data_IF_990932202177
#
_entry.id   IF_990932202177
#
_cell.length_a   1.000
_cell.length_b   1.000
_cell.length_c   1.000
_cell.angle_alpha   90.00
_cell.angle_beta   90.00
_cell.angle_gamma   90.00
#
_symmetry.space_group_name_H-M   'P 1'
#
loop_
_entity.id
_entity.type
_entity.pdbx_description
1 polymer ?
#
# COMPACT_ATOMS: atom_id res chain seq x y z
N UNK A 1 -6.20 5.79 30.98
CA UNK A 1 -6.19 7.18 30.31
C UNK A 1 -6.14 6.12 28.41
N UNK A 2 -6.51 5.39 27.71
CA UNK A 2 -5.91 4.53 26.79
C UNK A 2 -5.75 5.41 25.73
N UNK A 3 -4.32 5.95 25.53
CA UNK A 3 -4.15 6.78 24.09
C UNK A 3 -4.30 5.49 22.89
N UNK A 4 -5.45 5.48 22.66
CA UNK A 4 -5.99 5.04 21.20
C UNK A 4 -5.36 5.82 20.15
N UNK A 5 -4.29 5.44 19.44
CA UNK A 5 -4.00 6.20 18.36
C UNK A 5 -4.52 6.52 17.30
N UNK A 6 -5.04 7.74 17.09
CA UNK A 6 -5.87 8.04 16.27
C UNK A 6 -5.68 7.89 14.51
N UNK A 7 -5.63 6.38 14.47
CA UNK A 7 -5.01 5.78 12.95
C UNK A 7 -6.11 6.37 11.89
N UNK A 8 -5.63 7.52 11.39
CA UNK A 8 -6.45 7.28 10.03
C UNK A 8 -5.38 6.72 9.22
N UNK A 9 -5.49 5.77 8.19
CA UNK A 9 -4.47 5.31 7.61
C UNK A 9 -5.33 4.30 6.84
N UNK A 10 -5.25 4.48 5.09
CA UNK A 10 -5.09 5.96 4.47
C UNK A 10 -5.19 7.29 4.62
N UNK A 11 -4.54 8.45 4.33
CA UNK A 11 -5.36 9.52 3.70
C UNK A 11 -6.25 9.84 3.15
N UNK A 12 -7.41 10.92 2.70
CA UNK A 12 -8.66 10.52 2.59
C UNK A 12 -9.38 11.01 3.47
N UNK A 13 -10.94 11.24 2.75
CA UNK A 13 -12.21 11.19 3.42
C UNK A 13 -12.44 10.09 3.30
N UNK A 14 -12.77 9.10 4.50
CA UNK A 14 -13.17 7.87 4.63
C UNK A 14 -14.36 7.26 4.76
N UNK A 15 -14.94 7.47 4.58
CA UNK A 15 -16.51 6.64 5.38
C UNK A 15 -16.52 5.41 6.61
N UNK A 16 -15.52 4.80 6.13
CA UNK A 16 -15.50 3.66 7.44
C UNK A 16 -13.79 3.86 8.26
N UNK A 17 -13.72 3.20 9.10
CA UNK A 17 -12.62 2.79 10.12
C UNK A 17 -12.13 1.09 10.08
N UNK A 18 -12.58 0.51 9.49
CA UNK A 18 -12.15 -1.02 9.94
C UNK A 18 -10.88 -1.52 9.59
N UNK A 19 -10.67 -1.33 10.44
CA UNK A 19 -8.85 -2.07 10.15
C UNK A 19 -9.06 -3.03 10.94
N UNK A 20 -9.10 -4.03 9.60
CA UNK A 20 -8.88 -5.36 9.85
C UNK A 20 -8.64 -6.16 8.68
N UNK A 21 -7.41 -6.80 8.82
CA UNK A 21 -6.39 -7.65 7.47
C UNK A 21 -7.53 -8.73 6.83
N UNK A 22 -8.25 -9.20 8.24
CA UNK A 22 -9.65 -10.27 8.05
C UNK A 22 -10.63 -9.75 6.50
N UNK A 23 -10.59 -8.54 6.40
CA UNK A 23 -12.00 -8.19 5.45
C UNK A 23 -10.68 -8.08 4.18
N UNK A 24 -9.87 -7.90 3.87
CA UNK A 24 -9.63 -7.49 2.65
C UNK A 24 -9.39 -8.55 1.65
N UNK A 25 -9.79 -8.08 0.67
CA UNK A 25 -9.99 -9.82 -0.09
C UNK A 25 -8.19 -10.50 -1.14
N UNK A 26 -7.85 -9.42 -0.76
CA UNK A 26 -6.02 -9.45 -0.64
C UNK A 26 -4.87 -9.71 0.23
N UNK A 27 -4.66 -10.58 0.04
CA UNK A 27 -2.70 -10.46 1.07
C UNK A 27 -1.59 -10.16 -0.13
N UNK A 28 -0.63 -9.48 0.66
CA UNK A 28 0.53 -9.03 -0.20
C UNK A 28 1.46 -10.01 0.36
N UNK A 29 2.50 -10.32 -0.49
CA UNK A 29 3.97 -10.77 -0.23
C UNK A 29 4.72 -10.37 -0.93
N UNK A 30 6.06 -9.57 -0.12
CA UNK A 30 7.29 -9.30 -0.74
C UNK A 30 7.83 -10.16 -1.56
N UNK A 31 8.31 -9.76 -2.70
CA UNK A 31 9.31 -10.28 -3.69
C UNK A 31 10.78 -10.36 -3.52
N UNK A 32 11.58 -10.85 -4.38
CA UNK A 32 12.91 -10.58 -4.29
C UNK A 32 13.23 -9.38 -4.76
N UNK A 33 14.52 -8.11 -4.95
CA UNK A 33 14.26 -7.10 -5.44
C UNK A 33 14.83 -7.69 -7.32
N UNK A 34 13.95 -6.65 -8.16
CA UNK A 34 14.86 -7.13 -9.60
C UNK A 34 14.92 -6.00 -9.98
N UNK A 35 16.00 -5.78 -11.11
CA UNK A 35 17.31 -4.98 -12.07
C UNK A 35 16.10 -5.30 -13.36
N UNK A 36 15.69 -3.83 -13.78
CA UNK A 36 15.46 -3.83 -14.54
C UNK A 36 15.95 -2.56 -15.94
N UNK A 37 16.32 -2.05 -16.95
CA UNK A 37 16.96 -0.76 -17.25
C UNK A 37 16.99 -0.07 -16.40
N UNK A 38 18.66 -0.86 -15.61
CA UNK A 38 19.14 -0.29 -14.76
C UNK A 38 18.43 0.56 -13.52
N UNK A 39 17.27 0.17 -13.24
CA UNK A 39 16.53 0.41 -11.96
C UNK A 39 15.98 -0.80 -11.37
N UNK A 40 16.63 -0.75 -10.38
CA UNK A 40 15.54 -2.08 -9.16
C UNK A 40 15.31 -1.32 -8.66
N UNK A 41 14.05 -2.60 -8.38
CA UNK A 41 12.69 -2.44 -7.93
C UNK A 41 12.58 -3.53 -6.59
N UNK A 42 11.93 -2.77 -5.41
CA UNK A 42 11.09 -3.64 -4.81
C UNK A 42 9.80 -4.53 -5.54
N UNK A 43 10.25 -5.64 -4.80
CA UNK A 43 8.32 -6.52 -5.42
C UNK A 43 7.86 -7.13 -4.77
N UNK A 44 6.38 -6.99 -4.67
CA UNK A 44 5.59 -7.42 -4.44
C UNK A 44 4.14 -8.06 -5.32
N UNK A 45 3.38 -9.36 -4.43
CA UNK A 45 2.55 -9.80 -5.57
C UNK A 45 1.41 -9.24 -4.56
N UNK A 46 -0.17 -9.81 -5.21
CA UNK A 46 -1.19 -10.02 -4.57
C UNK A 46 -1.69 -11.44 -5.02
N UNK A 47 -2.12 -11.80 -3.80
CA UNK A 47 -2.70 -13.22 -3.21
C UNK A 47 -4.12 -13.02 -2.73
N UNK A 48 -5.21 -13.94 -3.57
CA UNK A 48 -6.64 -13.92 -3.36
C UNK A 48 -6.62 -14.85 -1.93
N UNK A 49 -7.58 -13.86 -0.93
CA UNK A 49 -7.23 -14.21 0.35
C UNK A 49 -8.93 -14.78 0.70
N UNK A 50 -9.68 -15.47 1.66
CA UNK A 50 -10.82 -15.62 1.92
C UNK A 50 -11.22 -14.28 2.74
N UNK A 51 -12.21 -13.34 2.31
CA UNK A 51 -12.71 -12.07 3.72
C UNK A 51 -13.29 -13.33 4.21
N UNK A 52 -13.09 -12.47 5.52
CA UNK A 52 -13.92 -12.72 6.90
C UNK A 52 -14.95 -12.29 7.11
N UNK A 53 -16.12 -12.72 6.86
CA UNK A 53 -17.86 -12.58 6.56
C UNK A 53 -18.02 -12.63 8.24
N UNK A 54 -17.30 -12.55 8.97
CA UNK A 54 -16.95 -11.92 10.79
C UNK A 54 -17.67 -10.72 10.53
N UNK A 55 -16.62 -10.15 9.58
CA UNK A 55 -16.45 -8.27 9.83
C UNK A 55 -17.25 -7.76 9.18
N UNK A 56 -18.36 -6.76 9.92
CA UNK A 56 -19.27 -6.31 10.24
C UNK A 56 -19.07 -4.54 9.80
N UNK A 57 -19.51 -4.15 8.96
CA UNK A 57 -19.50 -2.10 9.62
C UNK A 57 -20.38 -1.39 8.43
N UNK A 58 -21.38 -0.73 9.00
CA UNK A 58 -22.31 0.15 9.12
C UNK A 58 -23.16 -0.99 8.97
N UNK A 59 -23.36 -2.20 9.95
CA UNK A 59 -24.55 -3.09 9.63
C UNK A 59 -24.70 -3.94 8.26
N UNK A 60 -23.71 -4.11 7.63
CA UNK A 60 -23.64 -4.57 6.64
C UNK A 60 -21.90 -5.75 6.78
N UNK A 61 -21.86 -6.37 6.09
CA UNK A 61 -21.02 -7.56 6.14
C UNK A 61 -20.04 -6.77 5.05
N UNK A 62 -18.78 -6.95 5.39
CA UNK A 62 -17.81 -5.98 4.75
C UNK A 62 -17.66 -6.90 3.14
N UNK A 63 -17.46 -7.86 3.62
CA UNK A 63 -17.27 -8.83 2.32
C UNK A 63 -18.38 -8.96 0.92
N UNK A 64 -19.09 -8.79 1.32
CA UNK A 64 -20.55 -8.17 0.38
C UNK A 64 -20.52 -6.97 -0.18
N UNK A 65 -19.35 -5.99 0.31
CA UNK A 65 -19.43 -4.52 -0.34
C UNK A 65 -18.58 -4.19 -0.88
N UNK A 66 -17.46 -5.91 -0.37
CA UNK A 66 -15.92 -5.70 -1.44
C UNK A 66 -15.75 -6.56 -2.46
N UNK A 67 -15.44 -5.42 -3.90
CA UNK A 67 -15.18 -5.75 -4.62
C UNK A 67 -13.99 -6.74 -5.10
N UNK A 68 -13.85 -7.55 -6.04
CA UNK A 68 -12.64 -8.11 -6.29
C UNK A 68 -11.80 -7.37 -6.90
N UNK A 69 -11.79 -5.88 -7.17
CA UNK A 69 -11.41 -5.04 -7.89
C UNK A 69 -10.60 -3.84 -7.26
N UNK A 70 -9.05 -4.27 -6.48
CA UNK A 70 -8.72 -2.78 -5.93
C UNK A 70 -8.89 -1.87 -6.61
N UNK A 71 -9.22 -0.41 -5.79
CA UNK A 71 -8.69 0.66 -6.58
C UNK A 71 -7.81 1.34 -6.14
N UNK A 72 -7.04 1.30 -4.99
CA UNK A 72 -5.94 1.64 -4.43
C UNK A 72 -5.06 1.09 -3.43
N UNK A 73 -3.55 0.92 -3.69
CA UNK A 73 -3.02 0.60 -2.68
C UNK A 73 -2.07 1.27 -1.65
N UNK A 74 -1.77 1.58 -0.55
CA UNK A 74 -1.62 2.35 0.27
C UNK A 74 -0.09 1.96 1.22
N UNK A 75 0.83 2.39 1.45
CA UNK A 75 1.97 2.04 2.33
C UNK A 75 2.39 3.36 3.26
N UNK A 76 2.60 3.02 4.68
CA UNK A 76 2.76 3.88 5.22
C UNK A 76 4.66 3.57 5.83
N UNK A 77 5.28 4.28 5.79
CA UNK A 77 6.84 4.28 5.64
C UNK A 77 7.47 5.32 6.84
N UNK A 78 8.26 4.95 7.41
CA UNK A 78 8.80 5.82 8.44
C UNK A 78 9.73 6.92 7.82
N UNK A 79 9.94 8.34 7.57
CA UNK A 79 10.01 9.02 7.16
C UNK A 79 12.15 8.94 7.03
N UNK A 80 12.44 8.49 7.91
CA UNK A 80 13.67 8.63 8.37
C UNK A 80 14.54 7.15 7.26
N UNK A 81 13.53 6.50 7.27
CA UNK A 81 14.12 5.16 6.12
C UNK A 81 13.60 5.54 4.93
N UNK A 82 12.64 6.50 4.41
CA UNK A 82 12.17 6.31 3.15
C UNK A 82 12.50 7.65 2.32
N UNK A 83 14.03 8.32 3.22
CA UNK A 83 14.03 9.38 2.45
C UNK A 83 14.01 9.86 0.86
N UNK A 84 14.75 8.42 0.26
CA UNK A 84 14.49 8.95 -1.02
C UNK A 84 13.30 9.23 -1.67
N UNK A 85 12.05 9.11 -1.33
CA UNK A 85 11.43 9.65 -1.67
C UNK A 85 10.89 11.42 -1.38
N UNK A 86 11.94 11.84 -0.51
CA UNK A 86 11.92 12.88 -0.35
C UNK A 86 13.04 13.98 -1.23
N UNK A 87 14.07 12.41 -2.43
CA UNK A 87 14.74 13.18 -3.09
C UNK A 87 14.31 14.07 -4.65
N UNK A 88 13.22 14.32 -4.90
CA UNK A 88 12.82 14.62 -6.03
C UNK A 88 11.58 16.33 -5.64
N UNK A 89 11.98 17.00 -4.64
CA UNK A 89 11.40 17.95 -4.21
C UNK A 89 11.01 18.02 -3.08
N UNK A 90 10.89 19.35 -2.21
CA UNK A 90 10.24 19.52 -1.20
C UNK A 90 8.75 18.66 -0.95
N UNK A 91 8.89 17.65 -0.25
CA UNK A 91 7.95 17.10 0.06
C UNK A 91 6.60 17.94 0.54
N UNK A 92 5.01 17.65 -0.24
CA UNK A 92 4.02 18.15 0.54
C UNK A 92 3.37 17.63 1.09
N UNK A 93 2.43 17.83 1.69
CA UNK A 93 1.31 17.29 2.90
C UNK A 93 0.85 16.39 1.63
N UNK A 94 0.72 15.19 2.15
CA UNK A 94 -0.23 13.74 1.46
C UNK A 94 -1.07 14.26 0.85
N UNK A 95 -1.74 15.50 1.20
CA UNK A 95 -3.55 16.08 0.48
C UNK A 95 -3.14 16.59 -0.73
N UNK A 96 -1.85 17.61 -0.81
CA UNK A 96 -1.36 17.88 -1.73
C UNK A 96 0.12 17.51 -2.77
N UNK A 97 0.06 15.88 -2.36
CA UNK A 97 1.08 14.52 -2.66
C UNK A 97 1.51 15.05 -4.37
N UNK A 98 2.72 14.74 -5.28
CA UNK A 98 3.31 14.74 -6.14
C UNK A 98 2.77 13.55 -6.68
N UNK A 99 2.80 13.39 -8.24
CA UNK A 99 2.84 12.45 -9.06
C UNK A 99 4.36 11.81 -9.07
N UNK A 100 4.47 10.49 -8.43
CA UNK A 100 5.31 9.41 -8.63
C UNK A 100 5.30 8.76 -9.76
N UNK A 101 6.44 8.63 -10.39
CA UNK A 101 6.65 7.88 -11.65
C UNK A 101 7.65 6.55 -10.97
N UNK A 102 7.30 6.01 -10.05
CA UNK A 102 7.77 5.02 -9.74
C UNK A 102 7.54 3.18 -9.30
N UNK A 103 5.82 3.38 -9.62
CA UNK A 103 4.73 2.01 -9.43
C UNK A 103 5.05 1.32 -10.82
N UNK A 104 4.79 0.22 -11.02
CA UNK A 104 4.64 -0.79 -11.92
C UNK A 104 4.30 -1.94 -12.04
N UNK A 105 3.71 -2.85 -13.10
CA UNK A 105 2.63 -4.20 -13.02
C UNK A 105 3.75 -4.88 -14.24
N UNK A 106 3.98 -5.88 -13.70
CA UNK A 106 4.47 -7.03 -14.25
C UNK A 106 3.99 -8.09 -14.29
N UNK A 107 2.63 -8.01 -15.78
CA UNK A 107 1.96 -9.37 -15.70
C UNK A 107 2.96 -10.62 -16.14
N UNK A 108 2.32 -11.87 -15.31
CA UNK A 108 3.01 -13.39 -15.63
C UNK A 108 2.80 -13.56 -17.08
N UNK A 109 4.12 -14.29 -17.71
CA UNK A 109 4.37 -14.85 -19.07
C UNK A 109 4.43 -13.52 -20.32
N UNK A 110 4.94 -12.22 -19.70
CA UNK A 110 5.05 -10.95 -20.36
C UNK A 110 6.59 -11.02 -20.66
N UNK A 111 7.33 -10.52 -21.21
CA UNK A 111 8.81 -10.23 -21.36
C UNK A 111 9.18 -9.07 -20.75
N UNK A 112 8.03 -7.84 -20.24
CA UNK A 112 8.23 -6.51 -20.20
C UNK A 112 7.61 -5.99 -18.97
N UNK A 113 7.83 -5.11 -17.77
CA UNK A 113 6.67 -4.81 -17.27
C UNK A 113 5.77 -3.47 -17.92
N UNK A 114 4.86 -3.26 -17.98
CA UNK A 114 4.08 -2.42 -18.31
C UNK A 114 3.89 -0.65 -17.82
N UNK A 115 3.13 -0.14 -18.60
CA UNK A 115 3.00 1.21 -18.38
C UNK A 115 3.49 1.71 -16.58
N UNK A 116 3.79 2.40 -16.71
CA UNK A 116 3.52 2.94 -15.08
C UNK A 116 2.47 3.80 -14.40
N UNK A 117 2.35 2.90 -13.42
CA UNK A 117 0.46 3.15 -12.51
C UNK A 117 0.95 4.46 -12.12
N UNK A 118 -0.36 5.33 -12.06
CA UNK A 118 -0.78 6.29 -11.14
C UNK A 118 -0.02 5.95 -9.92
N UNK A 119 0.59 6.82 -9.16
CA UNK A 119 1.03 6.88 -8.16
C UNK A 119 1.49 8.09 -7.55
N UNK A 120 0.93 8.35 -6.18
CA UNK A 120 1.31 9.77 -5.46
C UNK A 120 2.81 9.18 -3.69
N UNK A 121 3.08 10.05 -3.77
CA UNK A 121 3.95 9.98 -2.39
C UNK A 121 3.64 11.43 -1.51
N UNK A 122 4.14 11.20 -0.31
CA UNK A 122 3.82 13.01 0.49
C UNK A 122 4.49 12.32 1.74
N UNK A 123 4.40 13.75 2.95
CA UNK A 123 4.68 13.45 4.03
C UNK A 123 3.45 13.36 5.06
N UNK A 124 3.15 13.10 5.69
CA UNK A 124 2.16 12.75 6.55
C UNK A 124 2.24 13.89 7.60
N UNK A 125 0.81 14.28 8.04
CA UNK A 125 1.06 16.14 9.12
C UNK A 125 1.70 15.90 9.88
N UNK A 126 2.17 14.70 10.87
CA UNK A 126 2.88 14.78 11.83
C UNK A 126 4.26 14.70 11.67
N UNK A 127 4.69 15.02 10.06
CA UNK A 127 5.72 15.17 9.73
C UNK A 127 6.76 13.66 9.74
N UNK A 128 6.51 12.46 10.72
CA UNK A 128 7.53 10.98 10.62
C UNK A 128 7.22 10.03 10.06
N UNK A 129 5.71 10.53 9.46
CA UNK A 129 6.22 9.18 7.79
C UNK A 129 5.63 9.53 6.54
N UNK A 130 6.27 9.00 5.74
CA UNK A 130 6.04 9.09 4.40
C UNK A 130 4.69 8.06 3.97
N UNK A 131 3.86 8.72 2.97
CA UNK A 131 2.87 7.65 2.15
C UNK A 131 2.93 7.66 1.26
N UNK A 132 2.82 6.48 0.16
CA UNK A 132 3.22 6.17 -0.86
C UNK A 132 1.81 5.19 -1.65
N UNK A 133 1.03 5.75 -2.58
CA UNK A 133 -0.34 5.29 -2.81
C UNK A 133 -0.26 4.74 -4.86
N UNK A 134 -0.36 3.69 -5.12
CA UNK A 134 -1.08 3.45 -6.15
C UNK A 134 -2.51 3.53 -6.36
N UNK A 135 -2.99 4.23 -7.21
CA UNK A 135 -4.51 4.19 -7.44
C UNK A 135 -5.04 4.03 -8.76
N UNK A 136 -6.27 4.02 -8.96
CA UNK A 136 -6.77 3.89 -9.93
C UNK A 136 -6.72 2.61 -10.92
N UNK A 137 -6.39 1.62 -9.91
CA UNK A 137 -6.47 0.23 -10.47
C UNK A 137 -7.85 -0.60 -10.58
N UNK A 138 -8.02 -1.53 -11.53
CA UNK A 138 -9.01 -1.89 -12.07
C UNK A 138 -9.02 -3.44 -12.55
N UNK A 139 -7.99 -4.13 -11.94
CA UNK A 139 -8.17 -5.05 -12.64
C UNK A 139 -8.01 -6.00 -10.71
N UNK A 140 -7.97 -7.27 -10.76
CA UNK A 140 -7.48 -8.07 -9.44
C UNK A 140 -6.09 -8.15 -9.35
N UNK A 141 -5.00 -8.10 -10.38
CA UNK A 141 -3.80 -7.82 -10.78
C UNK A 141 -3.31 -8.67 -9.97
N UNK A 142 -3.66 -9.78 -9.97
CA UNK A 142 -3.34 -11.15 -9.27
C UNK A 142 -2.13 -12.33 -9.56
N UNK A 143 -2.22 -11.51 -11.45
CA UNK A 143 -1.20 -12.36 -12.37
C UNK A 143 -0.01 -11.90 -12.45
N UNK A 144 0.81 -11.29 -11.76
CA UNK A 144 1.99 -10.46 -12.14
C UNK A 144 2.59 -10.45 -10.30
N UNK A 145 3.40 -9.18 -10.78
CA UNK A 145 4.31 -8.74 -9.60
C UNK A 145 4.06 -6.79 -9.66
N UNK A 146 3.94 -6.49 -8.85
CA UNK A 146 4.13 -4.90 -8.59
C UNK A 146 5.51 -4.86 -8.67
N UNK A 147 5.97 -3.69 -9.47
CA UNK A 147 7.44 -3.09 -9.01
C UNK A 147 7.52 -2.10 -8.75
N UNK A 148 8.25 -1.54 -7.19
CA UNK A 148 8.42 -0.33 -6.77
C UNK A 148 9.73 0.09 -6.76
N UNK A 149 10.44 0.97 -7.74
CA UNK A 149 11.19 1.43 -7.60
C UNK A 149 11.91 1.69 -6.23
N UNK A 150 13.40 0.43 -6.18
CA UNK A 150 14.21 0.87 -5.04
C UNK A 150 14.94 2.01 -5.09
N UNK A 151 14.81 2.31 -3.40
CA UNK A 151 15.58 3.37 -3.09
C UNK A 151 16.83 2.92 -2.84
N UNK A 152 18.23 3.94 -3.04
CA UNK A 152 19.44 3.13 -2.44
C UNK A 152 19.84 3.58 -0.96
N UNK A 153 19.36 3.71 -0.25
CA UNK A 153 18.56 3.83 1.42
C UNK A 153 17.84 3.06 1.78
N UNK A 154 16.65 2.38 0.53
CA UNK A 154 15.96 1.17 1.24
C UNK A 154 16.57 -0.25 1.53
N UNK A 155 16.97 -0.89 2.48
CA UNK A 155 17.27 -2.40 2.31
C UNK A 155 16.63 -2.86 1.40
N UNK A 156 15.62 -2.93 1.77
CA UNK A 156 13.92 -4.17 1.74
C UNK A 156 12.99 -3.28 2.22
N UNK A 157 11.81 -3.11 1.72
CA UNK A 157 10.55 -2.24 1.77
C UNK A 157 9.53 -2.98 3.00
N UNK A 158 10.24 -4.24 3.03
CA UNK A 158 9.60 -4.77 4.43
C UNK A 158 10.19 -4.58 5.82
N UNK A 159 11.52 -3.68 5.71
CA UNK A 159 12.30 -3.19 6.50
C UNK A 159 11.82 -1.95 7.09
N UNK A 160 11.11 -1.04 6.18
CA UNK A 160 10.90 0.44 6.46
C UNK A 160 9.70 0.72 6.61
N UNK A 161 8.50 0.44 6.72
CA UNK A 161 7.67 0.51 6.92
C UNK A 161 6.89 0.65 8.89
N UNK A 162 6.56 1.63 8.94
CA UNK A 162 6.03 1.83 10.03
C UNK A 162 6.26 0.79 11.04
N UNK A 163 6.69 0.25 11.96
CA UNK A 163 6.83 -0.86 12.88
C UNK A 163 5.26 -0.66 13.89
N UNK A 164 4.66 -1.98 14.15
CA UNK A 164 3.48 -1.95 15.08
C UNK A 164 4.32 -2.23 16.21
N UNK A 165 3.72 -2.90 17.43
CA UNK A 165 4.33 -3.69 18.50
C UNK A 165 5.01 -4.38 17.93
N UNK A 166 4.26 -5.19 17.05
CA UNK A 166 5.01 -6.62 16.50
C UNK A 166 5.72 -6.58 15.67
N UNK A 167 6.37 -5.67 15.47
CA UNK A 167 7.35 -5.29 14.25
C UNK A 167 7.08 -5.84 12.37
N UNK A 168 5.47 -5.05 12.32
CA UNK A 168 5.28 -5.67 11.19
C UNK A 168 4.73 -4.49 10.26
N UNK A 169 4.94 -4.53 8.83
CA UNK A 169 4.64 -3.55 7.57
C UNK A 169 3.54 -3.07 7.85
N UNK A 170 3.09 -2.07 7.81
CA UNK A 170 1.78 -1.13 7.70
C UNK A 170 0.86 -0.92 6.42
N UNK A 171 0.22 -2.13 5.46
CA UNK A 171 -0.54 -1.43 4.47
C UNK A 171 -1.78 -1.30 4.19
N UNK A 172 -2.33 -0.47 3.02
CA UNK A 172 -3.77 -1.04 3.32
C UNK A 172 -4.36 -0.74 1.47
N UNK A 173 -5.43 -1.46 1.45
CA UNK A 173 -6.08 -1.48 0.39
C UNK A 173 -7.01 -0.59 0.50
N UNK A 174 -7.46 -0.19 -0.36
CA UNK A 174 -8.87 1.14 -0.26
C UNK A 174 -9.54 0.10 -1.58
N UNK A 175 -10.85 0.04 -1.82
CA UNK A 175 -11.30 -1.55 -2.27
C UNK A 175 -13.11 -0.82 -2.80
N UNK A 176 -13.58 0.09 -2.79
CA UNK A 176 -14.78 0.75 -2.96
C UNK A 176 -15.10 2.05 -3.79
N UNK A 177 -16.05 2.20 -4.20
CA UNK A 177 -16.27 3.65 -5.10
C UNK A 177 -16.91 4.00 -4.17
N UNK A 178 -16.23 5.80 -4.11
CA UNK A 178 -16.39 6.92 -2.86
C UNK A 178 -15.65 6.03 -1.28
N UNK A 179 -14.20 5.41 -1.63
CA UNK A 179 -13.61 5.23 -0.13
C UNK A 179 -14.66 5.08 0.58
N UNK A 180 -15.59 3.74 0.30
CA UNK A 180 -16.33 3.48 1.75
C UNK A 180 -15.97 2.81 3.10
N UNK A 181 -14.88 1.45 2.20
CA UNK A 181 -14.02 0.90 3.01
C UNK A 181 -12.81 0.71 2.47
N UNK A 182 -11.49 1.02 3.72
CA UNK A 182 -10.40 0.82 3.71
C UNK A 182 -10.22 -0.19 4.99
N UNK A 183 -8.90 -1.63 4.24
CA UNK A 183 -8.74 -2.25 5.24
C UNK A 183 -7.19 -1.89 5.50
N UNK A 184 -6.92 -1.99 6.44
CA UNK A 184 -5.24 -1.83 7.04
C UNK A 184 -4.51 -3.49 7.03
N UNK A 185 -3.84 -3.53 6.81
CA UNK A 185 -3.55 -4.80 6.39
C UNK A 185 -1.58 -4.63 7.35
N UNK A 186 -1.11 -5.68 8.09
CA UNK A 186 0.07 -5.96 8.58
C UNK A 186 0.51 -7.12 7.52
N UNK A 187 2.12 -6.74 6.98
CA UNK A 187 2.77 -7.57 6.32
C UNK A 187 4.31 -8.02 6.90
N UNK A 188 3.98 -9.16 7.34
CA UNK A 188 4.90 -10.15 7.74
C UNK A 188 6.50 -9.97 6.89
N UNK A 189 7.23 -9.33 6.66
CA UNK A 189 8.86 -9.56 6.63
C UNK A 189 8.90 -10.76 6.08
N UNK A 190 8.68 -11.90 5.30
CA UNK A 190 9.82 -13.06 5.87
C UNK A 190 10.85 -12.57 5.89
N UNK A 191 11.61 -13.70 7.28
CA UNK A 191 13.21 -14.09 7.76
C UNK A 191 14.32 -13.72 6.62
#
# INVERSE_FOLDING_TARGET
MIFVDEEQFPFGVFHSTVCSCGAAPYGLRFGADITYKDITYHTFRLYNKPCDEGAVAMGANVCNTIRPVINKIAFRMDSDAAICYNQTGSMTFIENATNFRGARFWQDGTSMPGAWLPARVGITADGRHIELFIYGLKYSYTDGMFLLTKCGAMGSFSRVCRRTAEGLCLFAFVDTPGHRFATVCKAEGFG
#
